data_IF_326252670895
#
_entry.id   IF_326252670895
#
_cell.length_a   1.000
_cell.length_b   1.000
_cell.length_c   1.000
_cell.angle_alpha   90.00
_cell.angle_beta   90.00
_cell.angle_gamma   90.00
#
_symmetry.space_group_name_H-M   'P 1'
#
loop_
_entity.id
_entity.type
_entity.pdbx_description
1 polymer ?
#
# COMPACT_ATOMS: atom_id res chain seq x y z
N UNK A 1 -21.29 -0.73 7.74
CA UNK A 1 -20.72 -0.84 9.23
C UNK A 1 -20.56 -1.91 9.90
N UNK A 2 -21.93 -2.13 10.70
CA UNK A 2 -22.72 -3.01 11.47
C UNK A 2 -22.13 -4.27 11.29
N UNK A 3 -22.49 -4.41 9.79
CA UNK A 3 -22.04 -5.81 8.90
C UNK A 3 -20.73 -6.56 9.15
N UNK A 4 -19.72 -5.31 9.01
CA UNK A 4 -18.53 -5.32 8.48
C UNK A 4 -17.96 -5.85 9.96
N UNK A 5 -17.95 -5.12 10.95
CA UNK A 5 -17.28 -5.00 12.35
C UNK A 5 -17.87 -6.77 13.10
N UNK A 6 -18.72 -6.74 12.73
CA UNK A 6 -19.50 -7.99 13.25
C UNK A 6 -18.37 -9.11 12.54
N UNK A 7 -18.67 -9.15 11.60
CA UNK A 7 -17.45 -9.83 10.57
C UNK A 7 -15.99 -10.18 11.17
N UNK A 8 -15.73 -8.91 10.93
CA UNK A 8 -14.32 -8.51 11.47
C UNK A 8 -14.15 -9.26 13.32
N UNK A 9 -15.03 -8.84 13.94
CA UNK A 9 -14.86 -9.49 15.51
C UNK A 9 -14.94 -11.12 15.26
N UNK A 10 -15.84 -11.44 14.30
CA UNK A 10 -16.08 -13.11 14.29
C UNK A 10 -15.11 -13.69 13.55
N UNK A 11 -14.20 -12.92 12.69
CA UNK A 11 -13.08 -13.80 12.29
C UNK A 11 -11.86 -13.66 12.96
N UNK A 12 -11.49 -12.46 14.35
CA UNK A 12 -10.62 -12.21 14.85
C UNK A 12 -10.30 -12.40 15.73
N UNK A 13 -11.58 -13.13 16.64
CA UNK A 13 -12.13 -13.43 18.20
C UNK A 13 -11.08 -14.78 18.68
N UNK A 14 -10.66 -15.94 17.62
CA UNK A 14 -9.42 -16.71 18.12
C UNK A 14 -8.33 -15.57 19.03
N UNK A 15 -7.97 -14.92 17.65
CA UNK A 15 -6.29 -14.50 17.84
C UNK A 15 -7.16 -13.71 19.33
N UNK A 16 -7.83 -12.39 19.68
CA UNK A 16 -8.14 -11.71 20.35
C UNK A 16 -8.27 -12.72 21.80
N UNK A 17 -8.70 -13.71 22.17
CA UNK A 17 -9.15 -14.72 23.19
C UNK A 17 -7.68 -15.26 23.52
N UNK A 18 -7.10 -15.79 22.33
CA UNK A 18 -5.35 -16.07 22.84
C UNK A 18 -4.40 -14.89 23.36
N UNK A 19 -4.92 -13.57 22.68
CA UNK A 19 -4.16 -12.45 23.48
C UNK A 19 -3.99 -12.27 24.56
N UNK A 20 -5.59 -12.53 25.07
CA UNK A 20 -6.00 -11.96 26.62
C UNK A 20 -5.10 -13.39 27.19
N UNK A 21 -5.29 -14.28 27.01
CA UNK A 21 -4.66 -15.55 27.51
C UNK A 21 -3.17 -15.46 27.39
N UNK A 22 -2.66 -15.28 26.99
CA UNK A 22 -1.32 -15.53 26.94
C UNK A 22 0.06 -14.16 27.10
N UNK A 23 -0.77 -13.02 26.76
CA UNK A 23 -0.60 -11.53 27.20
C UNK A 23 -0.87 -10.84 27.45
N UNK A 24 -2.34 -11.07 28.53
CA UNK A 24 -2.91 -10.17 29.35
C UNK A 24 -3.79 -8.82 27.78
N UNK A 25 -3.41 -8.64 26.94
CA UNK A 25 -4.13 -7.47 26.48
C UNK A 25 -4.40 -8.22 24.73
N UNK A 26 -6.12 -7.88 25.12
CA UNK A 26 -6.29 -8.33 23.17
C UNK A 26 -5.97 -8.15 22.26
N UNK A 27 -5.05 -6.69 22.32
CA UNK A 27 -4.28 -6.30 21.42
C UNK A 27 -2.88 -6.44 21.17
N UNK A 28 -2.53 -7.03 22.11
CA UNK A 28 -0.95 -7.88 21.74
C UNK A 28 -0.91 -8.17 20.51
N UNK A 29 0.79 -7.38 20.07
CA UNK A 29 1.17 -7.91 18.65
C UNK A 29 2.56 -7.62 18.73
N UNK A 30 3.09 -8.45 18.77
CA UNK A 30 4.64 -8.62 18.56
C UNK A 30 5.33 -7.34 17.30
N UNK A 31 4.40 -7.08 16.01
CA UNK A 31 4.51 -5.80 15.55
C UNK A 31 4.50 -4.81 15.83
N UNK A 32 3.88 -4.34 16.73
CA UNK A 32 4.03 -3.03 18.00
C UNK A 32 5.55 -2.48 18.31
N UNK A 33 6.18 -3.15 18.81
CA UNK A 33 7.72 -3.17 18.85
C UNK A 33 8.19 -2.50 17.39
N UNK A 34 8.00 -3.17 16.53
CA UNK A 34 8.37 -2.91 15.10
C UNK A 34 8.39 -1.34 14.53
N UNK A 35 7.37 -0.98 15.12
CA UNK A 35 6.58 0.29 14.39
C UNK A 35 7.29 1.49 15.22
N UNK A 36 8.62 1.45 16.12
CA UNK A 36 8.90 2.03 16.93
C UNK A 36 10.39 1.95 16.91
N UNK A 37 10.99 1.05 15.49
CA UNK A 37 12.31 1.04 15.39
C UNK A 37 12.81 1.54 14.77
N UNK A 38 13.97 1.89 14.04
CA UNK A 38 14.57 2.45 12.84
C UNK A 38 15.33 1.39 11.79
N UNK A 39 15.13 -0.14 12.31
CA UNK A 39 15.92 -1.38 11.37
C UNK A 39 15.33 -2.35 11.75
N UNK A 40 15.23 -3.10 11.02
CA UNK A 40 14.98 -4.50 11.46
C UNK A 40 16.57 -5.05 11.83
N UNK A 41 16.60 -5.84 12.72
CA UNK A 41 18.17 -6.07 12.85
C UNK A 41 18.65 -7.00 12.33
N UNK A 42 20.10 -6.85 12.09
CA UNK A 42 20.70 -7.57 10.83
C UNK A 42 22.10 -8.54 11.56
N UNK A 43 21.62 -9.86 12.00
CA UNK A 43 22.29 -10.62 12.52
C UNK A 43 21.65 -12.34 12.75
N UNK A 44 22.85 -13.17 13.57
CA UNK A 44 22.25 -14.63 13.54
C UNK A 44 20.94 -14.78 14.02
N UNK A 45 20.55 -13.97 15.03
CA UNK A 45 19.10 -13.93 15.93
C UNK A 45 18.75 -12.46 16.01
N UNK A 46 17.56 -12.09 14.57
CA UNK A 46 17.19 -10.94 14.90
C UNK A 46 15.80 -10.63 16.17
N UNK A 47 15.76 -12.33 16.57
CA UNK A 47 14.50 -12.39 16.98
C UNK A 47 14.74 -12.14 18.22
N UNK A 48 16.27 -12.86 18.61
CA UNK A 48 16.15 -12.26 20.12
C UNK A 48 16.69 -11.13 20.30
N UNK A 49 17.74 -10.15 19.13
CA UNK A 49 17.92 -8.81 19.54
C UNK A 49 16.69 -8.22 19.86
N UNK A 50 15.27 -8.59 19.24
CA UNK A 50 14.78 -7.52 19.65
C UNK A 50 14.06 -7.62 20.71
N UNK A 51 13.52 -8.96 21.08
CA UNK A 51 13.16 -9.54 22.93
C UNK A 51 14.40 -8.37 23.41
N UNK A 52 15.44 -8.86 23.15
CA UNK A 52 16.70 -8.33 24.01
C UNK A 52 16.16 -5.98 24.89
N UNK A 53 15.63 -5.59 23.23
CA UNK A 53 15.17 -4.22 23.25
C UNK A 53 14.40 -3.89 24.49
N UNK A 54 13.80 -4.61 24.83
CA UNK A 54 12.71 -4.70 26.36
C UNK A 54 11.08 -4.66 25.98
N UNK A 55 10.49 -4.26 26.37
CA UNK A 55 8.97 -4.18 26.03
C UNK A 55 8.45 -3.28 25.53
N UNK A 56 7.28 -3.55 24.61
CA UNK A 56 7.15 -2.66 23.53
C UNK A 56 7.05 -1.01 24.14
N UNK A 57 6.24 -0.31 25.17
CA UNK A 57 6.37 0.67 25.92
C UNK A 57 7.82 1.70 26.12
N UNK A 58 8.22 0.60 26.45
CA UNK A 58 9.47 0.98 26.92
C UNK A 58 10.95 1.64 25.17
N UNK A 59 10.19 0.88 23.96
CA UNK A 59 10.90 1.15 22.98
C UNK A 59 10.37 2.04 22.11
N UNK A 60 9.05 2.24 22.46
CA UNK A 60 7.93 3.39 22.08
C UNK A 60 8.62 4.76 22.53
N UNK A 61 9.03 4.90 24.01
CA UNK A 61 9.21 5.60 24.40
C UNK A 61 10.88 6.42 24.61
N UNK A 62 11.33 5.35 24.45
CA UNK A 62 12.99 5.62 23.83
C UNK A 62 12.51 6.54 22.08
N UNK A 63 12.38 5.60 21.54
CA UNK A 63 11.76 6.07 20.38
C UNK A 63 11.67 7.54 20.27
N UNK A 64 10.37 8.02 20.74
CA UNK A 64 9.81 9.25 21.02
C UNK A 64 10.41 10.51 22.36
N UNK A 65 11.61 9.92 22.55
CA UNK A 65 12.68 11.03 22.99
C UNK A 65 13.62 11.02 22.14
N UNK A 66 14.50 10.57 21.01
CA UNK A 66 15.98 9.78 20.10
C UNK A 66 15.24 10.78 19.04
N UNK A 67 13.91 10.99 18.60
CA UNK A 67 13.46 11.35 17.51
C UNK A 67 12.64 13.09 17.73
N UNK A 68 12.92 13.55 16.83
CA UNK A 68 12.57 15.07 16.42
C UNK A 68 10.80 14.59 15.55
N UNK A 69 10.09 15.77 16.01
CA UNK A 69 8.68 15.69 14.74
C UNK A 69 9.00 15.46 13.30
N UNK A 70 10.08 16.15 13.02
CA UNK A 70 10.80 16.37 11.63
C UNK A 70 11.57 15.12 11.54
N UNK A 71 12.13 14.54 11.69
CA UNK A 71 12.64 12.99 11.74
C UNK A 71 11.56 11.88 11.67
N UNK A 72 10.23 12.05 12.48
CA UNK A 72 8.90 11.64 12.21
C UNK A 72 8.43 11.31 10.85
N UNK A 73 7.88 12.93 10.69
CA UNK A 73 7.90 13.59 9.63
C UNK A 73 8.37 12.92 8.17
N UNK A 74 9.96 12.72 8.35
CA UNK A 74 10.27 12.78 7.12
C UNK A 74 10.07 11.37 7.10
N UNK A 75 10.46 10.06 7.76
CA UNK A 75 9.81 9.03 7.74
C UNK A 75 9.01 8.17 7.31
N UNK A 76 7.53 9.45 8.00
CA UNK A 76 6.20 9.13 7.27
C UNK A 76 5.73 9.14 5.91
N UNK A 77 7.06 10.41 5.70
CA UNK A 77 6.84 10.91 3.84
C UNK A 77 7.63 10.65 3.30
N UNK A 78 8.78 9.64 3.25
CA UNK A 78 9.29 8.89 2.45
C UNK A 78 8.93 7.33 2.62
N UNK A 79 7.97 6.34 3.77
CA UNK A 79 7.90 5.72 3.72
C UNK A 79 6.12 5.17 2.76
N UNK A 80 5.66 6.65 3.01
CA UNK A 80 4.55 6.80 2.05
C UNK A 80 5.20 6.66 0.28
N UNK A 81 5.87 7.64 -0.05
CA UNK A 81 6.72 7.19 -1.05
C UNK A 81 6.84 5.81 -1.52
N UNK A 82 7.76 5.17 -0.35
CA UNK A 82 7.96 4.21 -1.02
C UNK A 82 7.05 3.40 -0.93
N UNK A 83 6.12 3.67 -0.28
CA UNK A 83 5.01 2.38 0.20
C UNK A 83 3.85 2.34 -1.43
N UNK A 84 3.96 3.52 -2.01
CA UNK A 84 2.76 4.35 -3.10
C UNK A 84 3.73 3.58 -4.17
N UNK A 85 4.74 3.54 -4.63
CA UNK A 85 5.78 2.97 -5.59
C UNK A 85 5.55 0.91 -5.41
N UNK A 86 5.48 0.90 -4.28
CA UNK A 86 5.64 -1.18 -4.24
C UNK A 86 3.98 -0.91 -4.61
N UNK A 87 3.56 -0.78 -4.08
CA UNK A 87 1.71 -0.59 -4.17
C UNK A 87 1.23 -0.50 -5.69
N UNK A 88 1.89 0.67 -6.33
CA UNK A 88 1.40 0.98 -7.76
C UNK A 88 2.14 -0.77 -8.50
N UNK A 89 3.36 -0.84 -8.49
CA UNK A 89 4.39 -1.81 -9.14
C UNK A 89 3.73 -3.10 -8.69
N UNK A 90 2.93 -3.36 -7.65
CA UNK A 90 2.27 -4.81 -7.07
C UNK A 90 1.06 -4.82 -8.44
N UNK A 91 0.67 -3.83 -8.98
CA UNK A 91 -0.82 -4.05 -10.12
C UNK A 91 0.25 -4.44 -10.97
N UNK A 92 1.45 -4.18 -11.64
CA UNK A 92 1.92 -4.93 -12.88
C UNK A 92 2.08 -6.37 -12.82
N UNK A 93 2.53 -6.63 -13.87
CA UNK A 93 2.91 -8.23 -14.30
C UNK A 93 4.30 -8.89 -13.75
N UNK A 94 4.52 -9.74 -13.04
CA UNK A 94 5.37 -10.05 -12.33
C UNK A 94 6.69 -10.06 -13.18
N UNK A 95 7.32 -10.07 -14.38
CA UNK A 95 8.15 -10.92 -15.00
C UNK A 95 8.80 -9.85 -15.44
N UNK A 96 8.55 -7.83 -15.30
CA UNK A 96 8.90 -6.31 -15.50
C UNK A 96 9.66 -6.05 -14.30
N UNK A 97 9.75 -7.07 -12.69
CA UNK A 97 11.07 -6.64 -11.78
C UNK A 97 10.34 -4.88 -11.62
N UNK A 98 10.96 -3.71 -11.60
CA UNK A 98 10.62 -2.49 -11.11
C UNK A 98 9.97 -1.57 -12.32
N UNK A 99 10.05 -1.78 -13.82
CA UNK A 99 9.38 -1.56 -15.02
C UNK A 99 7.86 -1.61 -14.59
N UNK A 100 7.58 -2.83 -13.91
CA UNK A 100 6.03 -3.21 -13.39
C UNK A 100 4.92 -1.96 -13.11
N UNK A 101 5.58 -1.14 -12.31
CA UNK A 101 5.22 0.22 -12.22
C UNK A 101 4.43 1.21 -13.28
N UNK A 102 5.47 1.06 -14.73
CA UNK A 102 4.59 1.31 -15.86
C UNK A 102 3.30 1.27 -16.11
N UNK A 103 2.82 -0.27 -15.71
CA UNK A 103 1.86 -1.00 -16.60
C UNK A 103 0.67 -1.02 -15.12
N UNK A 104 1.22 -0.67 -14.11
CA UNK A 104 0.97 -0.61 -12.69
C UNK A 104 -0.39 0.85 -12.74
N UNK A 105 0.73 1.73 -13.25
CA UNK A 105 -0.49 3.36 -13.69
C UNK A 105 -0.92 2.92 -14.58
N UNK A 106 -0.91 2.25 -15.04
CA UNK A 106 -2.06 2.08 -16.55
C UNK A 106 -3.64 1.37 -15.86
N UNK A 107 -3.44 0.17 -15.08
CA UNK A 107 -4.38 -0.33 -14.19
C UNK A 107 -5.05 0.60 -13.19
N UNK A 108 -4.11 1.41 -12.72
CA UNK A 108 -4.66 2.45 -11.38
C UNK A 108 -5.47 3.04 -11.98
N UNK A 109 -4.84 4.05 -13.40
CA UNK A 109 -6.25 4.71 -14.14
C UNK A 109 -7.37 4.50 -14.76
N UNK A 110 -7.06 3.02 -15.06
CA UNK A 110 -8.58 2.62 -15.44
C UNK A 110 -8.95 2.25 -14.46
N UNK A 111 -8.46 1.59 -12.91
CA UNK A 111 -9.36 1.03 -12.34
C UNK A 111 -10.39 2.62 -11.43
N UNK A 112 -9.34 3.83 -11.78
CA UNK A 112 -10.21 5.24 -11.33
C UNK A 112 -11.23 5.84 -12.10
N UNK A 113 -10.80 5.26 -13.67
CA UNK A 113 -11.92 5.51 -14.69
C UNK A 113 -13.48 4.28 -14.38
N UNK A 114 -13.35 3.84 -13.99
CA UNK A 114 -14.46 2.86 -13.63
C UNK A 114 -14.84 3.52 -12.19
N UNK A 115 -14.08 3.78 -11.38
CA UNK A 115 -14.88 4.25 -10.05
C UNK A 115 -15.56 5.48 -10.01
N UNK A 116 -15.11 6.01 -11.11
CA UNK A 116 -16.02 7.34 -11.32
C UNK A 116 -17.53 7.12 -11.48
N UNK A 117 -17.86 6.01 -11.84
CA UNK A 117 -19.18 5.57 -12.04
C UNK A 117 -20.01 4.34 -10.90
N UNK A 118 -19.12 4.34 -9.54
CA UNK A 118 -19.66 4.04 -8.99
C UNK A 118 -20.22 4.93 -7.73
N UNK A 119 -20.87 4.14 -6.72
CA UNK A 119 -21.15 5.07 -5.74
C UNK A 119 -20.61 6.02 -5.03
N UNK A 120 -20.31 6.73 -4.21
CA UNK A 120 -19.95 7.39 -3.44
C UNK A 120 -19.33 6.77 -2.48
N UNK A 121 -20.41 5.92 -1.67
CA UNK A 121 -19.75 4.84 -1.05
C UNK A 121 -18.75 3.98 -0.87
N UNK A 122 -18.68 3.34 -2.10
CA UNK A 122 -17.61 2.89 -2.37
C UNK A 122 -16.12 3.44 -2.93
N UNK A 123 -16.52 4.57 -3.43
CA UNK A 123 -15.02 5.54 -3.80
C UNK A 123 -14.32 5.87 -2.31
N UNK A 124 -14.99 6.38 -1.57
CA UNK A 124 -14.98 6.53 -0.59
C UNK A 124 -13.85 5.49 0.93
N UNK A 125 -15.00 4.61 0.72
CA UNK A 125 -14.52 3.26 1.11
C UNK A 125 -12.76 3.03 0.80
N UNK A 126 -12.71 2.53 -0.71
CA UNK A 126 -11.53 2.25 -0.97
C UNK A 126 -10.07 3.13 -1.18
N UNK A 127 -10.79 5.00 -1.19
CA UNK A 127 -9.70 5.61 -0.61
C UNK A 127 -9.50 5.64 0.69
N UNK A 128 -9.97 5.51 1.89
CA UNK A 128 -9.91 5.37 3.16
C UNK A 128 -9.06 3.94 2.97
N UNK A 129 -9.11 2.95 2.65
CA UNK A 129 -8.43 1.76 3.18
C UNK A 129 -7.38 1.76 1.92
N UNK A 130 -7.01 2.58 1.20
CA UNK A 130 -6.04 2.65 0.14
C UNK A 130 -5.09 3.73 1.16
N UNK A 131 -5.66 4.72 1.90
CA UNK A 131 -4.77 5.75 2.70
C UNK A 131 -4.61 5.03 3.95
N UNK A 132 -5.43 4.09 4.52
CA UNK A 132 -5.14 3.74 5.49
C UNK A 132 -3.90 2.70 5.77
N UNK A 133 -4.15 1.92 4.71
CA UNK A 133 -2.73 1.04 3.88
C UNK A 133 -1.21 1.82 3.49
N UNK A 134 -1.37 3.14 2.91
CA UNK A 134 0.22 3.40 2.80
C UNK A 134 0.22 4.47 3.83
N UNK A 135 -0.20 4.83 4.85
CA UNK A 135 -0.25 5.41 6.01
C UNK A 135 0.51 4.51 6.92
N UNK A 136 -0.25 3.19 7.17
CA UNK A 136 0.16 2.19 8.15
C UNK A 136 1.43 1.50 7.56
N UNK A 137 1.84 0.99 6.53
CA UNK A 137 3.09 0.42 5.90
C UNK A 137 3.63 1.10 5.56
N UNK A 138 3.63 2.34 5.22
CA UNK A 138 4.69 3.38 4.77
C UNK A 138 5.39 3.71 5.94
N UNK A 139 4.83 3.81 7.65
CA UNK A 139 5.84 4.10 8.64
C UNK A 139 6.37 2.17 8.73
N UNK A 140 5.87 1.45 8.35
CA UNK A 140 6.44 0.65 8.52
C UNK A 140 7.72 -0.20 7.63
N UNK A 141 7.71 0.89 6.88
CA UNK A 141 8.76 0.54 5.57
C UNK A 141 10.29 0.20 5.77
N UNK A 142 11.15 0.65 6.89
CA UNK A 142 12.15 0.74 7.53
C UNK A 142 12.30 -0.85 8.20
N UNK A 143 11.33 -1.21 8.76
CA UNK A 143 11.19 -2.79 9.03
C UNK A 143 11.37 -3.47 8.06
N UNK A 144 10.25 -3.64 6.90
CA UNK A 144 9.93 -4.48 5.91
C UNK A 144 9.16 -3.87 4.89
N UNK A 145 10.18 -4.00 3.68
CA UNK A 145 8.86 -3.51 2.63
C UNK A 145 8.86 -4.69 1.68
N UNK A 146 7.37 -4.68 1.36
CA UNK A 146 6.87 -5.93 0.75
C UNK A 146 5.60 -5.89 0.04
N UNK A 147 5.33 -6.37 -1.06
CA UNK A 147 3.85 -6.27 -2.01
C UNK A 147 2.89 -7.18 -1.54
N UNK A 148 3.47 -7.87 -0.28
CA UNK A 148 2.38 -8.68 0.45
C UNK A 148 1.66 -7.44 1.73
N UNK A 149 1.69 -6.19 1.91
CA UNK A 149 0.86 -5.76 2.98
C UNK A 149 -0.11 -4.86 1.98
N UNK A 150 -0.36 -4.49 1.05
CA UNK A 150 -1.08 -4.35 -0.14
C UNK A 150 -1.88 -5.37 -0.68
N UNK A 151 -1.73 -6.51 -0.64
CA UNK A 151 -1.95 -7.81 -1.51
C UNK A 151 -3.46 -8.04 -1.36
N UNK A 152 -4.16 -7.65 -0.02
CA UNK A 152 -5.45 -7.63 -0.41
C UNK A 152 -6.66 -6.38 -1.04
N UNK A 153 -5.77 -5.19 -1.30
CA UNK A 153 -6.61 -4.65 -2.43
C UNK A 153 -6.44 -4.68 -3.67
N UNK A 154 -5.26 -5.44 -4.06
CA UNK A 154 -5.43 -5.77 -5.88
C UNK A 154 -6.11 -6.50 -6.49
N UNK A 155 -6.89 -7.62 -5.85
CA UNK A 155 -7.60 -8.44 -6.56
C UNK A 155 -8.94 -7.36 -6.73
N UNK A 156 -9.41 -6.23 -5.75
CA UNK A 156 -9.98 -5.50 -6.19
C UNK A 156 -10.10 -4.45 -7.17
N UNK A 157 -8.74 -4.34 -7.32
CA UNK A 157 -8.65 -2.78 -8.15
C UNK A 157 -8.20 -3.35 -9.65
N UNK A 158 -7.68 -4.53 -9.42
CA UNK A 158 -7.76 -5.18 -11.05
C UNK A 158 -9.08 -5.44 -11.29
N UNK A 159 -10.04 -5.66 -10.77
CA UNK A 159 -11.65 -6.08 -11.46
C UNK A 159 -11.95 -4.96 -11.66
N UNK A 160 -11.60 -3.56 -10.82
CA UNK A 160 -12.16 -2.06 -11.60
C UNK A 160 -11.55 -2.10 -12.80
N UNK A 161 -9.88 -2.06 -12.52
CA UNK A 161 -9.57 -1.94 -13.70
C UNK A 161 -9.95 -2.82 -15.02
N UNK A 162 -10.38 -3.86 -14.92
CA UNK A 162 -10.72 -4.49 -16.29
C UNK A 162 -12.05 -3.97 -16.32
N UNK A 163 -13.04 -4.09 -15.88
CA UNK A 163 -14.35 -2.79 -15.90
C UNK A 163 -13.89 -1.47 -16.66
N UNK A 164 -12.41 -1.00 -16.35
CA UNK A 164 -12.57 0.19 -16.61
C UNK A 164 -12.07 0.03 -18.36
N UNK A 165 -11.30 -0.97 -18.49
CA UNK A 165 -10.26 -1.54 -19.79
C UNK A 165 -11.95 -1.66 -20.38
N UNK A 166 -12.67 -2.87 -20.23
CA UNK A 166 -14.00 -2.66 -20.83
C UNK A 166 -14.76 -1.51 -21.41
N UNK A 167 -14.84 -0.86 -21.15
CA UNK A 167 -15.44 0.88 -21.07
C UNK A 167 -14.65 1.48 -21.86
N UNK A 168 -13.61 1.40 -21.71
CA UNK A 168 -12.70 2.23 -23.10
C UNK A 168 -12.58 2.03 -24.11
N UNK A 169 -12.43 0.24 -24.07
CA UNK A 169 -12.48 -0.50 -25.73
C UNK A 169 -13.88 0.00 -26.10
N UNK A 170 -15.05 -0.45 -25.39
CA UNK A 170 -16.18 -0.11 -25.81
C UNK A 170 -16.77 1.54 -26.85
N UNK A 171 -15.85 2.53 -26.01
CA UNK A 171 -15.94 3.67 -26.60
C UNK A 171 -15.10 3.73 -27.44
N UNK A 172 -14.12 3.04 -27.78
CA UNK A 172 -12.92 2.94 -28.70
C UNK A 172 -13.38 2.24 -29.96
N UNK A 173 -14.36 1.37 -29.98
CA UNK A 173 -15.08 0.94 -30.82
C UNK A 173 -15.37 1.71 -32.22
N UNK A 174 -15.46 2.61 -31.21
CA UNK A 174 -16.29 3.63 -32.21
C UNK A 174 -15.83 4.62 -33.27
N UNK A 175 -13.64 4.50 -32.55
CA UNK A 175 -12.72 5.31 -33.05
C UNK A 175 -12.40 4.95 -34.36
N UNK A 176 -11.60 5.76 -35.29
CA UNK A 176 -10.89 5.16 -36.38
C UNK A 176 -9.39 4.56 -35.43
N UNK A 177 -9.31 3.23 -36.28
CA UNK A 177 -7.71 2.60 -36.02
C UNK A 177 -6.63 3.88 -35.46
N UNK A 178 -6.42 4.52 -36.35
CA UNK A 178 -5.08 6.10 -36.35
C UNK A 178 -5.59 6.48 -35.10
N UNK A 179 -7.08 7.18 -34.90
CA UNK A 179 -7.15 7.48 -33.73
C UNK A 179 -6.70 6.85 -32.53
N UNK A 180 -7.32 5.76 -32.34
CA UNK A 180 -6.37 5.06 -31.34
C UNK A 180 -5.24 4.79 -31.16
N UNK A 181 -4.41 4.48 -32.09
CA UNK A 181 -2.96 4.62 -32.25
C UNK A 181 -2.91 5.65 -31.74
N UNK A 182 -2.86 7.25 -31.83
CA UNK A 182 -1.91 8.32 -31.76
C UNK A 182 -2.70 8.86 -30.09
N UNK A 183 -3.69 8.20 -29.65
CA UNK A 183 -4.49 8.66 -28.72
C UNK A 183 -3.42 7.91 -27.72
N UNK A 184 -3.29 6.71 -27.96
CA UNK A 184 -2.50 5.93 -26.80
C UNK A 184 -0.61 6.52 -26.89
N UNK A 185 -0.40 6.49 -27.86
CA UNK A 185 0.62 6.97 -28.37
C UNK A 185 1.34 8.37 -27.37
N UNK A 186 0.18 9.27 -27.65
CA UNK A 186 0.48 10.06 -26.46
C UNK A 186 -0.03 10.10 -25.53
N UNK A 187 -0.88 9.62 -24.50
CA UNK A 187 -0.34 8.93 -23.54
C UNK A 187 0.54 8.46 -22.94
N UNK A 188 1.08 7.15 -23.78
CA UNK A 188 2.46 6.58 -23.69
C UNK A 188 3.70 7.48 -23.41
N UNK A 189 3.42 8.54 -24.30
CA UNK A 189 4.65 9.35 -24.48
C UNK A 189 4.58 10.44 -22.97
N UNK A 190 3.09 10.93 -22.49
CA UNK A 190 2.76 11.79 -21.57
C UNK A 190 3.55 10.85 -20.05
N UNK A 191 3.18 9.60 -20.08
CA UNK A 191 3.86 9.24 -19.25
C UNK A 191 4.88 8.99 -18.65
N UNK A 192 5.99 8.58 -19.93
CA UNK A 192 7.06 8.53 -20.14
C UNK A 192 8.03 9.64 -19.63
N UNK A 193 7.38 10.69 -20.03
CA UNK A 193 8.05 12.01 -19.90
C UNK A 193 7.68 12.37 -18.78
N UNK A 194 6.48 12.50 -17.65
CA UNK A 194 6.42 12.05 -16.57
C UNK A 194 7.74 11.68 -15.47
N UNK A 195 7.47 10.44 -16.15
CA UNK A 195 8.76 9.46 -15.28
C UNK A 195 10.21 10.03 -15.66
N UNK A 196 10.26 10.04 -16.67
CA UNK A 196 11.75 10.21 -17.07
C UNK A 196 11.92 12.09 -16.22
N UNK A 197 11.42 12.81 -16.17
CA UNK A 197 11.15 14.03 -15.28
C UNK A 197 11.42 13.65 -13.98
N UNK A 198 10.79 12.74 -12.91
CA UNK A 198 10.71 12.34 -12.05
C UNK A 198 12.06 11.38 -11.44
N UNK A 199 12.07 10.37 -12.22
CA UNK A 199 12.72 9.58 -11.77
C UNK A 199 14.49 9.26 -12.22
N UNK A 200 14.92 10.38 -13.18
CA UNK A 200 16.34 10.64 -13.66
C UNK A 200 16.47 11.59 -12.99
N UNK A 201 15.61 12.81 -12.83
CA UNK A 201 16.69 14.12 -11.95
C UNK A 201 16.49 13.51 -10.33
N UNK A 202 17.75 13.48 -9.87
CA UNK A 202 17.93 13.95 -8.40
C UNK A 202 17.36 15.15 -7.62
#
# INVERSE_FOLDING_TARGET
>A
MLVICAGWVVVAHPLLIRNIKVYGEPLYSANQTFFYMDSFPSGADPFGQVAALGTPEEIRADYLATHSLADMTNRGATGMGWQSFIFIRSLGPTPLDDSRVLFGIIFLLLASLSLLHESTAIKTTLAIWIALSLLLFGWYIPIAAGQRFMAPLLPLLLAYAGVGMWRVMSYAQQWSRTTIVLVFGVIWNAIWLVWTTIAIWP
#
